data_IF_480071046488
#
_entry.id   IF_480071046488
#
_cell.length_a   1.000
_cell.length_b   1.000
_cell.length_c   1.000
_cell.angle_alpha   90.00
_cell.angle_beta   90.00
_cell.angle_gamma   90.00
#
_symmetry.space_group_name_H-M   'P 1'
#
loop_
_entity.id
_entity.type
_entity.pdbx_description
1 polymer ?
#
# COMPACT_ATOMS: atom_id res chain seq x y z
N UNK A 1 -39.66 4.97 5.46
CA UNK A 1 -38.49 5.15 5.10
C UNK A 1 -37.54 5.74 5.83
N UNK A 2 -37.12 4.34 6.43
CA UNK A 2 -36.04 5.06 7.89
C UNK A 2 -34.60 5.55 7.73
N UNK A 3 -34.61 6.64 8.14
CA UNK A 3 -33.59 7.78 7.49
C UNK A 3 -32.22 7.55 8.95
N UNK A 4 -31.41 7.00 8.34
CA UNK A 4 -30.21 6.60 9.13
C UNK A 4 -29.99 8.03 9.62
N UNK A 5 -29.62 7.75 11.14
CA UNK A 5 -29.45 9.20 11.72
C UNK A 5 -28.06 9.17 11.78
N UNK A 6 -27.33 9.91 11.07
CA UNK A 6 -25.81 10.00 11.63
C UNK A 6 -25.39 9.99 12.88
N UNK A 7 -26.41 10.06 13.52
CA UNK A 7 -25.58 10.30 15.23
C UNK A 7 -25.03 8.81 16.29
N UNK A 8 -24.76 7.86 15.38
CA UNK A 8 -24.64 6.93 15.80
C UNK A 8 -23.11 6.19 15.70
N UNK A 9 -23.10 6.63 14.15
CA UNK A 9 -21.41 6.44 13.38
C UNK A 9 -20.15 6.98 14.21
N UNK A 10 -19.10 5.83 14.27
CA UNK A 10 -17.82 6.65 14.48
C UNK A 10 -17.23 7.25 13.68
N UNK A 11 -16.42 8.56 13.69
CA UNK A 11 -15.52 9.03 12.76
C UNK A 11 -15.47 8.11 11.29
N UNK A 12 -14.75 6.95 12.00
CA UNK A 12 -14.34 5.95 11.22
C UNK A 12 -15.72 5.29 9.85
N UNK A 13 -16.33 5.15 11.20
CA UNK A 13 -18.22 4.18 10.16
C UNK A 13 -18.25 5.50 9.18
N UNK A 14 -18.42 7.05 9.27
CA UNK A 14 -18.69 8.04 8.39
C UNK A 14 -17.81 7.38 7.38
N UNK A 15 -16.59 7.73 7.64
CA UNK A 15 -15.68 7.85 6.33
C UNK A 15 -15.61 6.45 5.41
N UNK A 16 -16.10 5.47 6.28
CA UNK A 16 -16.23 4.35 5.58
C UNK A 16 -18.03 3.93 4.53
N UNK A 17 -18.83 4.98 5.67
CA UNK A 17 -19.75 4.83 4.58
C UNK A 17 -19.97 6.25 3.79
N UNK A 18 -19.00 7.35 3.48
CA UNK A 18 -18.88 8.20 2.64
C UNK A 18 -17.87 7.66 1.61
N UNK A 19 -17.08 7.12 1.46
CA UNK A 19 -16.53 5.84 0.23
C UNK A 19 -17.16 5.08 -0.29
N UNK A 20 -18.74 4.59 0.26
CA UNK A 20 -19.35 3.42 -0.19
C UNK A 20 -20.38 3.83 -1.72
N UNK A 21 -20.50 2.89 -2.36
CA UNK A 21 -21.74 3.35 -3.27
C UNK A 21 -23.13 3.73 -3.10
N UNK A 22 -23.43 3.34 -2.06
CA UNK A 22 -24.51 3.68 -0.98
C UNK A 22 -24.61 5.28 -0.39
N UNK A 23 -23.53 6.45 -0.17
CA UNK A 23 -23.73 7.59 0.33
C UNK A 23 -24.23 8.33 -0.65
N UNK A 24 -25.40 9.13 0.18
CA UNK A 24 -25.70 10.40 -0.36
C UNK A 24 -25.58 11.14 -1.68
N UNK A 25 -26.33 11.30 -2.67
CA UNK A 25 -25.59 12.42 -3.57
C UNK A 25 -24.87 13.54 -3.32
N UNK A 26 -25.29 14.25 -1.61
CA UNK A 26 -24.71 15.49 -1.16
C UNK A 26 -23.24 15.38 -0.79
N UNK A 27 -22.48 14.33 -0.32
CA UNK A 27 -21.33 13.66 0.08
C UNK A 27 -20.65 12.79 -1.30
N UNK A 28 -21.26 12.70 -1.95
CA UNK A 28 -21.09 12.85 -3.35
C UNK A 28 -20.82 13.44 -4.61
N UNK A 29 -19.73 14.56 -3.50
CA UNK A 29 -18.79 15.80 -4.04
C UNK A 29 -17.68 15.46 -5.25
N UNK A 30 -17.46 15.62 -6.24
CA UNK A 30 -16.90 15.13 -7.05
C UNK A 30 -15.15 15.01 -6.32
N UNK A 31 -14.56 15.30 -5.53
CA UNK A 31 -13.46 15.20 -4.76
C UNK A 31 -13.61 15.85 -3.25
N UNK A 32 -13.71 14.27 -2.08
CA UNK A 32 -13.89 14.58 -1.14
C UNK A 32 -13.28 13.65 -0.32
N UNK A 33 -12.35 12.71 -0.28
CA UNK A 33 -11.55 11.84 0.62
C UNK A 33 -10.38 12.49 0.85
N UNK A 34 -9.52 13.25 -0.13
CA UNK A 34 -8.13 13.47 -0.53
C UNK A 34 -8.06 14.84 -0.86
N UNK A 35 -9.72 15.75 -0.59
CA UNK A 35 -9.11 17.01 -1.21
C UNK A 35 -8.22 17.63 0.35
N UNK A 36 -7.13 18.56 0.10
CA UNK A 36 -6.63 19.26 1.60
C UNK A 36 -5.71 18.19 2.17
N UNK A 37 -5.85 17.07 1.98
CA UNK A 37 -4.89 16.13 2.39
C UNK A 37 -3.59 16.58 1.57
N UNK A 38 -2.65 16.85 2.67
CA UNK A 38 -1.07 17.14 2.39
C UNK A 38 -0.65 15.59 2.56
N UNK A 39 0.10 14.98 1.44
CA UNK A 39 0.93 13.78 1.69
C UNK A 39 2.23 14.42 2.72
N UNK A 40 2.39 12.95 3.83
CA UNK A 40 3.32 13.14 4.82
C UNK A 40 4.11 11.76 5.08
N UNK A 41 5.14 11.67 4.62
CA UNK A 41 6.37 10.62 4.62
C UNK A 41 6.54 9.79 5.77
N UNK A 42 5.52 9.29 6.23
CA UNK A 42 5.15 8.65 7.32
C UNK A 42 4.67 7.51 7.42
N UNK A 43 5.66 6.40 7.61
CA UNK A 43 5.70 4.98 7.80
C UNK A 43 4.68 4.67 8.90
N UNK A 44 3.24 4.06 8.61
CA UNK A 44 3.02 3.42 9.72
C UNK A 44 2.28 2.02 9.76
N UNK A 45 3.10 1.38 11.27
CA UNK A 45 2.86 0.06 11.23
C UNK A 45 1.03 0.37 12.14
N UNK A 46 0.54 -0.56 12.37
CA UNK A 46 -0.17 -1.27 13.40
C UNK A 46 -1.73 0.15 13.21
N UNK A 47 -2.42 -0.25 12.28
CA UNK A 47 -3.87 -0.23 12.72
C UNK A 47 -4.65 -1.52 12.48
N UNK A 48 -4.14 -2.41 12.83
CA UNK A 48 -5.08 -3.73 12.76
C UNK A 48 -6.20 -3.66 14.09
N UNK A 49 -6.01 -2.63 14.62
CA UNK A 49 -7.28 -2.56 15.92
C UNK A 49 -8.28 -1.60 15.44
N UNK A 50 -8.08 -0.86 14.39
CA UNK A 50 -9.04 0.05 14.10
C UNK A 50 -9.91 -0.39 13.12
N UNK A 51 -10.98 0.26 13.03
CA UNK A 51 -12.02 -0.33 11.87
C UNK A 51 -11.60 -0.24 10.55
N UNK A 52 -11.49 1.18 9.96
CA UNK A 52 -10.54 0.99 8.96
C UNK A 52 -9.44 1.85 8.50
N UNK A 53 -8.37 1.01 8.69
CA UNK A 53 -6.76 1.13 8.84
C UNK A 53 -6.19 1.86 7.81
N UNK A 54 -6.76 1.65 6.28
CA UNK A 54 -5.97 1.71 5.38
C UNK A 54 -6.85 3.53 4.92
N UNK A 55 -8.03 3.74 5.17
CA UNK A 55 -9.04 4.75 5.29
C UNK A 55 -8.11 5.44 5.88
N UNK A 56 -8.13 5.27 7.58
CA UNK A 56 -7.58 6.80 8.49
C UNK A 56 -6.07 6.47 8.33
N UNK A 57 -5.42 6.36 7.73
CA UNK A 57 -4.12 6.39 8.02
C UNK A 57 -4.21 7.52 6.46
N UNK A 58 -4.79 7.11 5.06
CA UNK A 58 -4.60 8.04 4.15
C UNK A 58 -5.10 9.40 4.49
N UNK A 59 -6.44 9.36 5.29
CA UNK A 59 -6.96 10.51 5.33
C UNK A 59 -6.18 11.56 6.74
N UNK A 60 -5.48 11.27 7.17
CA UNK A 60 -4.21 11.95 7.89
C UNK A 60 -3.10 11.86 6.96
N UNK A 61 -2.91 11.93 6.06
CA UNK A 61 -1.68 12.11 4.90
C UNK A 61 -0.73 11.31 4.74
N UNK A 62 -0.86 9.97 5.49
CA UNK A 62 -0.11 8.94 5.29
C UNK A 62 -0.02 8.55 3.93
N UNK A 63 1.26 8.21 3.66
CA UNK A 63 1.87 7.40 2.25
C UNK A 63 2.40 6.53 2.70
N UNK A 64 2.58 5.60 3.37
CA UNK A 64 2.86 4.36 3.67
C UNK A 64 2.29 3.69 5.05
N UNK A 65 1.89 2.16 4.69
CA UNK A 65 0.75 1.72 5.78
C UNK A 65 1.64 0.14 5.56
N UNK A 66 1.63 -0.37 7.08
CA UNK A 66 1.51 -2.11 6.73
C UNK A 66 0.60 -2.54 7.74
N UNK A 67 0.19 -3.78 6.94
CA UNK A 67 -0.36 -4.88 7.28
C UNK A 67 -0.05 -6.30 7.61
N UNK A 68 0.01 -6.95 8.99
CA UNK A 68 0.31 -8.45 9.32
C UNK A 68 -0.90 -9.13 8.39
N UNK A 69 -0.25 -10.09 7.84
CA UNK A 69 -1.42 -10.98 7.17
C UNK A 69 -1.09 -12.58 7.40
N UNK A 70 -2.13 -12.89 7.66
CA UNK A 70 -2.30 -14.74 8.15
C UNK A 70 -2.83 -15.20 7.12
N UNK A 71 -2.42 -16.55 6.54
CA UNK A 71 -3.25 -17.66 6.12
C UNK A 71 -3.80 -18.18 6.72
N UNK A 72 -5.04 -18.60 6.79
CA UNK A 72 -6.26 -19.53 7.48
C UNK A 72 -6.95 -19.69 6.85
N UNK A 73 -7.48 -21.14 6.52
CA UNK A 73 -7.92 -21.72 5.78
C UNK A 73 -8.09 -21.27 4.60
N UNK A 74 -7.23 -21.34 3.77
CA UNK A 74 -7.22 -20.59 2.45
C UNK A 74 -7.51 -18.62 2.45
N UNK A 75 -7.90 -18.25 3.18
CA UNK A 75 -8.41 -17.20 3.50
C UNK A 75 -7.26 -15.92 4.28
N UNK A 76 -7.33 -15.05 3.69
CA UNK A 76 -6.15 -13.90 4.48
C UNK A 76 -6.75 -12.94 5.28
N UNK A 77 -6.56 -13.30 6.29
CA UNK A 77 -6.47 -12.46 8.06
C UNK A 77 -6.02 -11.39 8.09
N UNK A 78 -6.25 -10.50 8.93
CA UNK A 78 -5.75 -9.48 9.29
C UNK A 78 -5.51 -9.58 11.01
N UNK A 79 -4.31 -8.95 11.55
CA UNK A 79 -3.65 -9.05 12.74
C UNK A 79 -2.70 -8.80 13.42
N UNK A 80 -2.23 -8.33 14.60
CA UNK A 80 -1.12 -8.50 15.19
C UNK A 80 -0.34 -9.70 15.64
N UNK A 81 -1.79 -10.69 15.80
CA UNK A 81 -1.27 -12.08 16.55
C UNK A 81 -2.38 -12.87 15.98
N UNK A 82 -1.93 -14.16 15.80
CA UNK A 82 -3.34 -15.19 15.62
C UNK A 82 -4.10 -15.12 16.16
N UNK A 83 -4.02 -14.72 17.65
CA UNK A 83 -5.35 -14.89 18.78
C UNK A 83 -6.06 -13.38 18.67
N UNK A 84 -5.90 -12.72 17.93
CA UNK A 84 -6.14 -11.50 17.59
C UNK A 84 -7.19 -11.58 16.12
N UNK A 85 -6.73 -12.35 15.42
CA UNK A 85 -7.91 -12.43 13.75
C UNK A 85 -8.99 -13.08 14.43
N UNK A 86 -9.83 -12.37 13.71
CA UNK A 86 -11.23 -11.77 13.16
C UNK A 86 -12.24 -12.80 12.00
N UNK A 87 -13.26 -13.22 11.60
CA UNK A 87 -14.11 -13.67 10.51
C UNK A 87 -13.88 -12.56 9.56
N UNK A 88 -14.24 -11.21 10.47
CA UNK A 88 -14.61 -10.13 9.89
C UNK A 88 -13.55 -9.62 8.87
N UNK A 89 -11.93 -9.82 9.52
CA UNK A 89 -11.13 -8.86 9.09
C UNK A 89 -10.22 -9.29 8.74
N UNK A 90 -10.71 -9.06 7.50
CA UNK A 90 -9.53 -10.15 6.15
C UNK A 90 -9.15 -8.98 5.40
N UNK A 91 -8.01 -9.10 4.60
CA UNK A 91 -6.99 -8.11 3.94
C UNK A 91 -7.73 -7.91 2.77
N UNK A 92 -8.85 -8.82 1.85
CA UNK A 92 -9.43 -7.79 1.31
C UNK A 92 -10.83 -6.75 1.76
N UNK A 93 -11.44 -7.07 2.75
CA UNK A 93 -12.24 -6.47 3.60
C UNK A 93 -11.36 -4.59 3.94
N UNK A 94 -10.72 -5.24 4.65
CA UNK A 94 -9.81 -4.03 5.58
C UNK A 94 -8.73 -3.21 4.63
N UNK A 95 -7.98 -3.50 3.34
CA UNK A 95 -7.22 -3.26 2.81
C UNK A 95 -7.86 -3.10 1.11
N UNK A 96 -7.66 -4.02 0.00
CA UNK A 96 -7.87 -4.02 -1.26
C UNK A 96 -9.74 -3.01 -1.66
N UNK A 97 -10.71 -3.98 -1.30
CA UNK A 97 -12.25 -3.13 -1.36
C UNK A 97 -11.78 -1.95 -1.10
N UNK A 98 -11.36 -0.87 0.00
CA UNK A 98 -11.20 0.40 0.69
C UNK A 98 -10.21 1.09 -0.58
N UNK A 99 -9.33 0.61 -0.93
CA UNK A 99 -8.39 0.41 -1.61
C UNK A 99 -9.20 1.44 -3.63
N UNK A 100 -10.02 0.30 -3.68
CA UNK A 100 -10.52 0.09 -4.89
C UNK A 100 -11.69 1.66 -4.89
N UNK A 101 -12.31 1.64 -3.91
CA UNK A 101 -13.54 2.22 -3.67
C UNK A 101 -12.85 3.78 -3.47
N UNK A 102 -11.77 4.02 -2.79
CA UNK A 102 -11.30 5.37 -3.34
C UNK A 102 -11.06 5.65 -4.69
N UNK A 103 -9.92 4.60 -5.27
CA UNK A 103 -8.99 4.78 -7.04
C UNK A 103 -10.50 5.02 -7.76
N UNK A 104 -11.25 4.45 -8.22
CA UNK A 104 -12.21 4.53 -8.75
C UNK A 104 -12.86 5.50 -8.94
N UNK A 105 -12.59 5.84 -10.78
CA UNK A 105 -13.29 7.27 -11.17
C UNK A 105 -14.60 7.48 -10.84
N UNK A 106 -14.61 8.56 -10.60
CA UNK A 106 -16.35 9.05 -9.57
C UNK A 106 -16.89 9.55 -11.17
N UNK A 107 -18.09 9.57 -12.13
CA UNK A 107 -18.89 10.44 -12.34
C UNK A 107 -19.82 10.98 -11.87
N UNK A 108 -19.45 12.03 -11.29
CA UNK A 108 -20.25 12.65 -10.68
C UNK A 108 -20.28 13.98 -12.19
N UNK A 109 -22.11 13.99 -12.13
CA UNK A 109 -23.19 15.15 -12.30
C UNK A 109 -23.01 16.02 -11.42
N UNK A 110 -22.85 17.15 -11.94
CA UNK A 110 -22.79 18.48 -10.95
C UNK A 110 -24.38 18.49 -10.54
N UNK A 111 -25.33 19.17 -9.72
CA UNK A 111 -26.14 19.27 -9.63
C UNK A 111 -27.15 20.66 -10.74
N UNK A 112 -25.89 21.12 -11.62
CA UNK A 112 -26.39 21.69 -13.05
C UNK A 112 -26.26 21.01 -13.95
N UNK A 113 -25.67 19.31 -13.83
CA UNK A 113 -25.67 18.70 -15.19
C UNK A 113 -24.63 18.49 -16.01
N UNK A 114 -23.52 19.37 -15.23
CA UNK A 114 -22.29 18.83 -16.08
C UNK A 114 -20.91 17.79 -15.74
N UNK A 115 -21.14 16.82 -16.65
CA UNK A 115 -20.62 15.81 -16.48
C UNK A 115 -18.75 16.33 -16.22
N UNK A 116 -17.82 15.99 -15.08
CA UNK A 116 -16.96 15.89 -14.69
C UNK A 116 -16.05 14.72 -14.15
N UNK A 117 -15.58 14.08 -15.42
CA UNK A 117 -14.65 12.93 -14.92
C UNK A 117 -13.32 13.72 -14.65
N UNK A 118 -13.70 13.35 -12.62
CA UNK A 118 -12.43 13.35 -11.48
C UNK A 118 -11.74 12.04 -11.74
N UNK A 119 -10.98 11.66 -12.29
CA UNK A 119 -9.63 10.53 -11.65
C UNK A 119 -9.60 11.40 -10.55
N UNK A 120 -9.44 10.96 -9.19
CA UNK A 120 -8.54 11.36 -8.10
C UNK A 120 -6.96 11.98 -7.79
N UNK A 121 -6.52 12.60 -9.39
CA UNK A 121 -5.57 13.52 -9.91
C UNK A 121 -5.18 13.94 -9.26
N UNK A 122 -5.78 14.42 -7.86
CA UNK A 122 -5.62 15.71 -7.21
C UNK A 122 -5.04 15.60 -6.35
N UNK A 123 -3.42 15.48 -5.80
CA UNK A 123 -2.27 15.85 -5.39
C UNK A 123 -1.97 14.83 -4.06
N UNK A 124 -3.02 13.47 -3.85
CA UNK A 124 -2.58 12.78 -2.88
C UNK A 124 -1.99 11.74 -3.56
N UNK A 125 -2.19 11.38 -5.05
CA UNK A 125 -1.86 10.37 -5.47
C UNK A 125 -0.68 10.55 -6.37
N UNK A 126 -0.05 12.00 -6.26
CA UNK A 126 1.74 12.71 -6.82
C UNK A 126 2.30 11.65 -6.59
N UNK A 127 2.14 10.92 -5.46
CA UNK A 127 2.79 9.91 -4.23
C UNK A 127 2.29 8.93 -3.88
N UNK A 128 2.38 7.42 -4.83
CA UNK A 128 2.15 6.36 -4.80
C UNK A 128 1.98 5.85 -3.19
N UNK A 129 1.22 5.34 -2.97
CA UNK A 129 1.04 4.52 -1.61
C UNK A 129 1.52 3.34 -1.51
N UNK A 130 2.58 4.01 -0.57
CA UNK A 130 3.25 2.24 -0.09
C UNK A 130 2.65 1.57 1.15
N UNK A 131 1.53 0.08 0.02
CA UNK A 131 1.56 -0.64 1.17
C UNK A 131 2.23 -2.09 1.09
N UNK A 132 2.66 -2.11 2.59
CA UNK A 132 3.81 -3.10 2.78
C UNK A 132 2.59 -4.34 3.59
N UNK A 133 3.15 -5.43 2.88
CA UNK A 133 2.29 -6.89 3.53
C UNK A 133 3.29 -7.17 3.87
N UNK A 134 3.26 -7.41 5.37
CA UNK A 134 4.21 -8.82 6.25
C UNK A 134 3.54 -9.47 6.75
N UNK A 135 3.85 -10.80 6.19
CA UNK A 135 3.62 -12.51 6.03
C UNK A 135 4.04 -12.87 7.24
N UNK A 136 2.99 -13.23 8.14
CA UNK A 136 2.90 -13.90 9.26
C UNK A 136 3.13 -15.55 9.44
N UNK A 137 2.28 -16.00 8.05
CA UNK A 137 2.29 -17.46 8.00
C UNK A 137 3.84 -17.95 7.16
N UNK A 138 3.48 -19.38 6.31
CA UNK A 138 4.56 -19.46 5.56
C UNK A 138 4.54 -18.41 4.11
N UNK A 139 5.77 -18.10 4.01
CA UNK A 139 5.62 -17.54 2.54
C UNK A 139 5.51 -17.81 1.32
N UNK A 140 6.01 -19.23 1.46
CA UNK A 140 5.72 -19.90 -0.39
C UNK A 140 4.38 -20.44 -0.33
N UNK A 141 3.68 -20.72 0.94
CA UNK A 141 1.77 -20.97 0.62
C UNK A 141 1.02 -19.48 0.75
N UNK A 142 1.60 -18.37 1.12
CA UNK A 142 0.87 -17.51 1.44
C UNK A 142 1.07 -16.21 0.56
N UNK A 143 1.65 -16.15 -0.09
CA UNK A 143 2.51 -15.17 -1.37
C UNK A 143 0.79 -15.26 -2.19
N UNK A 144 1.36 -16.68 -2.97
CA UNK A 144 0.02 -17.07 -4.08
C UNK A 144 -1.48 -16.17 -3.80
N UNK A 145 -2.03 -16.37 -2.13
CA UNK A 145 -3.30 -16.06 -1.81
C UNK A 145 -3.25 -14.83 -1.89
N UNK A 146 -1.96 -13.68 -1.53
CA UNK A 146 -2.16 -12.56 -1.54
C UNK A 146 -1.95 -11.56 -2.92
N UNK A 147 -0.99 -12.97 -3.81
CA UNK A 147 -1.35 -11.99 -5.49
C UNK A 147 -2.50 -12.44 -5.79
N UNK A 148 -3.38 -13.08 -5.20
CA UNK A 148 -4.94 -13.29 -6.28
C UNK A 148 -5.97 -12.33 -5.38
N UNK A 149 -5.22 -11.64 -4.23
CA UNK A 149 -6.50 -10.78 -3.65
C UNK A 149 -6.04 -9.59 -4.01
N UNK A 150 -4.80 -9.29 -4.40
CA UNK A 150 -4.25 -8.15 -5.26
C UNK A 150 -4.87 -7.92 -6.73
N UNK A 151 -5.45 -9.13 -7.20
CA UNK A 151 -5.82 -8.42 -8.41
C UNK A 151 -7.03 -8.18 -9.48
N UNK A 152 -7.66 -7.84 -7.98
CA UNK A 152 -8.73 -6.72 -8.45
C UNK A 152 -8.13 -5.50 -8.71
N UNK A 153 -7.44 -4.86 -8.04
CA UNK A 153 -6.60 -4.00 -8.13
C UNK A 153 -5.29 -3.53 -9.46
N UNK A 154 -4.89 -4.77 -9.79
CA UNK A 154 -4.16 -5.03 -10.97
C UNK A 154 -4.95 -5.13 -11.98
N UNK A 155 -6.09 -5.67 -12.05
CA UNK A 155 -7.03 -5.32 -13.13
C UNK A 155 -7.58 -3.73 -13.61
N UNK A 156 -7.50 -3.12 -13.04
CA UNK A 156 -7.46 -1.92 -12.88
C UNK A 156 -6.26 -0.46 -13.04
N UNK A 157 -5.24 -1.12 -13.34
CA UNK A 157 -3.94 -0.64 -13.24
C UNK A 157 -3.35 0.57 -12.23
N UNK A 158 -3.98 -0.29 -11.05
CA UNK A 158 -3.41 0.68 -9.44
C UNK A 158 -2.86 0.42 -9.26
N UNK A 159 -2.03 -0.66 -9.42
CA UNK A 159 -0.66 -1.12 -8.86
C UNK A 159 0.71 -0.61 -9.51
N UNK A 160 1.60 -0.24 -9.33
CA UNK A 160 2.95 0.09 -9.76
C UNK A 160 3.56 -1.51 -9.85
N UNK A 161 3.87 -1.51 -11.46
CA UNK A 161 4.54 -2.49 -12.11
C UNK A 161 5.79 -2.43 -12.71
N UNK A 162 6.72 -3.76 -12.74
CA UNK A 162 7.88 -3.17 -13.25
C UNK A 162 7.81 -5.15 -14.27
N UNK A 163 8.03 -4.47 -15.83
CA UNK A 163 7.69 -5.23 -16.74
C UNK A 163 8.90 -4.70 -17.71
N UNK A 164 9.43 -5.96 -18.33
CA UNK A 164 10.28 -5.62 -19.49
C UNK A 164 11.36 -4.27 -19.22
N UNK A 165 11.74 -4.63 -18.19
CA UNK A 165 12.92 -3.84 -17.27
C UNK A 165 12.56 -2.58 -17.05
N UNK A 166 11.29 -1.97 -17.28
CA UNK A 166 11.08 -0.63 -17.14
C UNK A 166 10.02 -0.69 -16.12
N UNK A 167 9.90 0.35 -14.89
CA UNK A 167 9.08 0.41 -13.61
C UNK A 167 8.50 1.73 -14.21
N UNK A 168 6.84 1.21 -14.01
CA UNK A 168 5.42 2.10 -14.35
C UNK A 168 4.99 2.47 -12.49
N UNK A 169 5.11 3.56 -12.48
CA UNK A 169 4.75 3.96 -10.98
C UNK A 169 2.72 4.11 -11.34
N UNK A 170 2.57 3.38 -10.45
CA UNK A 170 1.01 3.93 -10.39
C UNK A 170 0.47 3.85 -8.78
N UNK A 171 -1.07 4.23 -8.54
CA UNK A 171 -1.75 5.07 -7.06
C UNK A 171 -1.10 3.77 -5.80
N UNK A 172 -1.16 2.85 -5.97
CA UNK A 172 -0.40 1.82 -4.49
C UNK A 172 1.15 1.33 -5.49
N UNK A 173 1.86 0.76 -5.00
CA UNK A 173 3.39 0.15 -4.69
C UNK A 173 2.98 -1.09 -3.45
N UNK A 174 3.17 -2.18 -3.67
CA UNK A 174 3.00 -3.43 -3.11
C UNK A 174 4.22 -3.82 -2.71
N UNK A 175 4.74 -3.47 -1.44
CA UNK A 175 5.94 -4.32 -0.74
C UNK A 175 5.75 -5.70 -0.15
N UNK A 176 6.03 -5.99 -0.18
CA UNK A 176 6.70 -7.28 0.88
C UNK A 176 7.92 -8.15 2.05
N UNK A 177 7.15 -8.03 3.15
CA UNK A 177 7.99 -7.94 3.98
C UNK A 177 7.51 -9.23 5.02
N UNK A 178 8.40 -9.62 6.11
CA UNK A 178 7.90 -10.65 6.94
C UNK A 178 8.02 -11.64 6.18
N UNK A 179 7.66 -12.85 6.23
CA UNK A 179 8.14 -13.99 5.51
C UNK A 179 8.53 -14.24 4.05
N UNK A 180 8.37 -12.81 3.51
CA UNK A 180 7.81 -13.07 1.98
C UNK A 180 9.13 -13.70 1.45
N UNK A 181 8.98 -14.74 0.32
CA UNK A 181 9.72 -15.45 0.08
C UNK A 181 10.00 -14.82 -1.54
N UNK A 182 11.91 -14.23 -1.07
CA UNK A 182 12.40 -13.36 -2.21
C UNK A 182 12.87 -14.31 -3.66
N UNK A 183 12.59 -15.48 -3.60
CA UNK A 183 12.95 -16.37 -4.85
C UNK A 183 11.56 -15.94 -5.79
N UNK A 184 10.18 -15.90 -5.03
CA UNK A 184 9.05 -16.00 -5.44
C UNK A 184 9.05 -14.65 -6.26
N UNK A 185 9.88 -13.61 -5.32
CA UNK A 185 9.40 -12.42 -6.35
C UNK A 185 10.27 -12.45 -7.80
N UNK A 186 11.26 -12.84 -7.59
CA UNK A 186 12.10 -12.94 -8.60
C UNK A 186 11.61 -13.18 -9.81
N UNK A 187 10.80 -14.44 -9.92
CA UNK A 187 10.20 -15.09 -10.72
C UNK A 187 8.85 -14.24 -11.73
N UNK A 188 8.25 -13.10 -10.84
CA UNK A 188 6.97 -12.67 -11.37
C UNK A 188 7.37 -11.83 -12.81
N UNK A 189 6.56 -11.97 -13.87
CA UNK A 189 6.77 -11.43 -14.92
C UNK A 189 5.01 -10.85 -15.32
N UNK A 190 4.16 -9.54 -15.24
CA UNK A 190 4.83 -8.57 -14.85
C UNK A 190 4.87 -8.56 -13.38
N UNK A 191 5.67 -8.08 -13.08
CA UNK A 191 5.55 -7.72 -11.21
C UNK A 191 5.11 -6.62 -11.12
N UNK A 192 4.38 -7.00 -10.03
CA UNK A 192 3.59 -6.23 -8.74
C UNK A 192 3.76 -5.89 -7.23
N UNK A 193 4.52 -6.50 -7.33
CA UNK A 193 4.63 -7.34 -5.82
C UNK A 193 6.35 -6.75 -5.32
N UNK A 194 6.66 -5.84 -4.83
CA UNK A 194 7.84 -5.36 -4.57
C UNK A 194 8.60 -6.00 -2.65
N UNK A 195 10.30 -5.94 -3.11
CA UNK A 195 10.42 -6.69 -1.62
C UNK A 195 11.07 -5.57 -0.58
N UNK A 196 10.77 -5.95 0.49
CA UNK A 196 11.66 -4.94 1.98
C UNK A 196 13.09 -6.21 2.05
N UNK A 197 13.76 -4.66 1.30
CA UNK A 197 15.26 -5.28 1.50
C UNK A 197 15.49 -5.39 2.66
N UNK A 198 16.09 -5.78 3.77
CA UNK A 198 17.09 -6.12 4.59
C UNK A 198 18.53 -4.92 4.94
N UNK A 199 18.21 -4.08 5.64
CA UNK A 199 19.48 -3.16 5.91
C UNK A 199 20.98 -3.76 6.49
N UNK A 200 20.90 -5.04 6.87
CA UNK A 200 21.72 -5.65 7.49
C UNK A 200 21.69 -6.62 6.25
N UNK A 201 23.39 -6.97 6.31
CA UNK A 201 23.76 -7.95 5.29
C UNK A 201 23.76 -7.02 3.62
N UNK A 202 23.50 -5.93 3.43
CA UNK A 202 23.80 -4.86 2.15
C UNK A 202 25.18 -5.58 1.73
N UNK A 203 24.42 -6.29 0.48
CA UNK A 203 25.61 -7.03 -0.04
C UNK A 203 26.20 -8.82 0.19
N UNK A 204 25.32 -9.41 0.87
CA UNK A 204 25.33 -10.60 0.76
C UNK A 204 23.68 -11.14 0.68
N UNK A 205 23.27 -11.00 -0.78
CA UNK A 205 22.22 -11.24 -1.22
C UNK A 205 21.84 -12.46 -1.30
N UNK A 206 20.90 -12.95 -0.36
CA UNK A 206 20.50 -14.85 -0.54
C UNK A 206 20.93 -15.64 -2.08
N UNK A 207 20.63 -14.86 -3.10
CA UNK A 207 20.44 -15.12 -4.31
C UNK A 207 21.65 -13.82 -5.28
N UNK A 208 22.66 -13.87 -4.80
CA UNK A 208 23.48 -12.79 -5.74
C UNK A 208 23.02 -11.44 -6.01
N UNK A 209 21.43 -11.19 -6.06
CA UNK A 209 20.71 -9.82 -6.71
C UNK A 209 21.02 -8.95 -6.18
N UNK A 210 21.52 -7.85 -7.19
CA UNK A 210 21.55 -5.98 -7.03
C UNK A 210 20.39 -5.56 -6.27
N UNK A 211 20.39 -4.90 -5.05
CA UNK A 211 19.39 -4.50 -4.69
C UNK A 211 19.07 -3.07 -5.62
N UNK A 212 18.14 -2.78 -5.88
CA UNK A 212 17.59 -1.64 -6.27
C UNK A 212 16.22 -1.20 -6.53
N UNK A 213 15.81 -0.58 -6.45
CA UNK A 213 14.67 0.43 -6.55
C UNK A 213 13.82 -0.27 -7.36
N UNK A 214 13.80 -0.86 -8.36
CA UNK A 214 13.07 -1.96 -9.32
C UNK A 214 12.68 -2.73 -8.40
N UNK A 215 13.47 -3.06 -7.89
CA UNK A 215 13.01 -5.06 -7.10
C UNK A 215 13.14 -4.89 -4.92
N UNK A 216 13.78 -3.34 -4.91
CA UNK A 216 13.15 -3.01 -3.14
C UNK A 216 13.41 -1.52 -3.42
N UNK A 217 12.02 -0.84 -3.27
CA UNK A 217 11.85 0.39 -3.01
C UNK A 217 12.01 0.55 -1.51
N UNK A 218 12.12 -0.24 -0.93
CA UNK A 218 12.23 -0.54 0.76
C UNK A 218 13.66 -0.93 1.24
N UNK A 219 14.29 -0.62 2.29
CA UNK A 219 15.40 -0.92 2.99
C UNK A 219 14.97 -0.93 4.64
N UNK A 220 14.28 -1.71 5.43
CA UNK A 220 14.04 -1.96 6.89
C UNK A 220 15.14 -3.01 7.46
N UNK A 221 14.93 -2.61 8.63
CA UNK A 221 15.78 -2.91 10.02
C UNK A 221 15.88 -2.44 11.39
N UNK A 222 15.81 -3.16 12.18
CA UNK A 222 15.45 -3.33 13.52
C UNK A 222 16.95 -2.82 13.91
N UNK A 223 16.90 -1.51 14.62
CA UNK A 223 18.18 -0.74 15.36
C UNK A 223 18.09 -0.67 17.01
N UNK A 224 19.28 -0.92 17.58
CA UNK A 224 19.46 -0.08 19.05
C UNK A 224 20.22 0.78 19.30
N UNK A 225 19.99 1.92 20.43
CA UNK A 225 20.19 3.21 20.56
C UNK A 225 21.79 3.30 19.90
N UNK A 226 22.86 2.06 19.75
CA UNK A 226 24.04 2.22 19.89
C UNK A 226 24.60 2.70 18.24
N UNK A 227 23.54 2.12 17.49
CA UNK A 227 23.67 2.05 16.10
C UNK A 227 23.71 2.62 15.45
N UNK A 228 23.41 4.13 15.83
CA UNK A 228 23.43 5.69 15.14
C UNK A 228 24.50 5.68 14.15
N UNK A 229 25.66 5.68 14.19
CA UNK A 229 26.88 6.00 13.27
C UNK A 229 27.23 4.90 11.97
N UNK A 230 26.78 4.07 12.58
CA UNK A 230 26.41 2.65 11.88
C UNK A 230 25.50 2.87 10.30
N UNK A 231 24.47 3.07 11.32
CA UNK A 231 23.18 3.64 10.22
C UNK A 231 23.30 4.88 9.32
N UNK A 232 24.18 5.94 10.04
CA UNK A 232 24.46 6.59 9.13
C UNK A 232 25.52 6.66 8.05
N UNK A 233 26.42 5.75 8.21
CA UNK A 233 27.43 4.95 6.95
C UNK A 233 26.79 4.47 6.76
N UNK A 234 25.90 3.34 6.72
CA UNK A 234 24.82 2.33 5.61
C UNK A 234 24.19 3.25 4.85
N UNK A 235 23.38 3.95 5.79
CA UNK A 235 22.02 5.15 4.86
C UNK A 235 23.07 5.64 4.20
N UNK A 236 24.14 6.59 3.85
CA UNK A 236 25.04 7.20 2.87
C UNK A 236 25.31 6.58 2.34
N UNK A 237 25.69 5.00 2.21
CA UNK A 237 26.60 4.17 1.36
C UNK A 237 25.25 3.90 0.03
N UNK A 238 23.87 3.33 0.87
CA UNK A 238 22.44 3.23 -0.02
C UNK A 238 22.38 4.67 -1.03
N UNK A 239 22.29 5.66 -0.20
CA UNK A 239 21.85 6.85 -0.69
C UNK A 239 22.91 7.05 -2.23
N UNK A 240 24.56 6.72 -2.11
CA UNK A 240 24.93 7.10 -3.26
C UNK A 240 24.76 5.86 -4.39
N UNK A 241 24.39 4.50 -3.59
CA UNK A 241 24.34 3.62 -4.81
C UNK A 241 23.14 4.09 -5.73
N UNK A 242 22.06 4.23 -5.06
CA UNK A 242 21.03 4.56 -5.59
C UNK A 242 21.28 5.99 -6.23
N UNK A 243 22.02 7.28 -5.90
CA UNK A 243 21.80 8.06 -6.83
C UNK A 243 23.07 7.33 -8.14
N UNK A 244 23.70 6.85 -7.95
CA UNK A 244 24.45 6.09 -8.90
C UNK A 244 23.50 5.44 -10.11
N UNK A 245 22.35 4.83 -9.55
CA UNK A 245 21.71 4.10 -10.22
C UNK A 245 20.60 4.83 -11.15
N UNK A 246 20.36 6.13 -10.24
CA UNK A 246 19.75 7.22 -11.29
C UNK A 246 20.44 8.19 -12.26
N UNK A 247 21.72 7.80 -11.73
CA UNK A 247 22.60 8.73 -12.74
C UNK A 247 22.72 7.83 -14.50
N UNK A 248 22.87 6.36 -14.01
CA UNK A 248 22.91 5.57 -15.09
C UNK A 248 21.51 5.70 -15.98
N UNK A 249 20.64 6.36 -15.55
CA UNK A 249 19.67 6.16 -16.62
C UNK A 249 18.90 5.30 -16.59
N UNK A 250 18.47 4.32 -16.05
CA UNK A 250 17.59 3.27 -15.48
C UNK A 250 16.36 3.51 -15.03
N UNK A 251 16.35 4.81 -14.46
CA UNK A 251 15.34 5.22 -14.10
C UNK A 251 14.64 6.76 -13.93
N UNK A 252 13.58 6.68 -15.02
CA UNK A 252 13.31 8.19 -14.97
C UNK A 252 11.78 8.28 -14.47
N UNK A 253 12.11 9.16 -13.45
CA UNK A 253 10.66 9.75 -12.45
C UNK A 253 10.95 10.62 -13.79
N UNK A 254 9.65 10.83 -14.87
CA UNK A 254 8.86 11.69 -15.23
C UNK A 254 7.27 11.26 -15.68
#
# INVERSE_FOLDING_TARGET
>A
MNGITFSQLTITQNISYAVSPESPILLQYPTPLTQEIVPKTIHCHNYHWRDAPVLTAMSLGVTSVEVDVWLVDEQLFVGSREAALEKQRTFDSLYIQPLINILRPRNTKSPLGRAANITLSNRFFDTPLQLLVNIKTDGKTTMPFILRALEPLRSKGYLTTFENGVLKPSAVTVVGTGNTPFDSILVLEPRDYFFDAPLTGFGTNPANATWSPKMAPIISGDYTAGDKTRIQYEVRQLKAAWEETLKKGQIDFN
#
